data_IF_100190315946
#
_entry.id   IF_100190315946
#
_cell.length_a   1.000
_cell.length_b   1.000
_cell.length_c   1.000
_cell.angle_alpha   90.00
_cell.angle_beta   90.00
_cell.angle_gamma   90.00
#
_symmetry.space_group_name_H-M   'P 1'
#
loop_
_entity.id
_entity.type
_entity.pdbx_description
1 polymer ?
#
# COMPACT_ATOMS: atom_id res chain seq x y z
N UNK A 1 -0.09 8.63 8.00
CA UNK A 1 -1.12 8.60 6.81
C UNK A 1 -1.04 10.23 6.17
N UNK A 2 -0.59 10.50 5.27
CA UNK A 2 -0.21 11.62 4.16
C UNK A 2 -1.25 11.98 3.19
N UNK A 3 -1.98 10.94 3.05
CA UNK A 3 -2.80 10.62 2.05
C UNK A 3 -4.69 10.72 2.41
N UNK A 4 -5.00 11.44 3.42
CA UNK A 4 -6.48 11.58 3.62
C UNK A 4 -7.31 12.39 2.49
N UNK A 5 -8.36 11.68 1.68
CA UNK A 5 -8.75 13.07 1.15
C UNK A 5 -9.87 13.60 1.35
N UNK A 6 -10.13 13.51 3.11
CA UNK A 6 -10.87 13.95 3.75
C UNK A 6 -10.59 15.47 4.77
N UNK A 7 -9.42 16.03 4.24
CA UNK A 7 -9.13 17.13 5.16
C UNK A 7 -9.63 18.52 4.18
N UNK A 8 -10.15 18.71 5.35
CA UNK A 8 -11.05 20.07 5.00
C UNK A 8 -9.54 21.23 4.47
N UNK A 9 -9.69 22.17 3.65
CA UNK A 9 -9.04 23.13 2.77
C UNK A 9 -7.90 22.53 1.73
N UNK A 10 -7.90 21.15 1.10
CA UNK A 10 -7.33 20.75 -0.17
C UNK A 10 -5.83 20.49 -0.03
N UNK A 11 -5.25 20.75 0.87
CA UNK A 11 -3.46 20.48 0.37
C UNK A 11 -3.62 18.69 1.33
N UNK A 12 -3.47 17.89 -0.09
CA UNK A 12 -3.36 16.08 -0.47
C UNK A 12 -1.54 16.41 -0.06
N UNK A 13 -1.01 16.00 1.23
CA UNK A 13 0.94 16.75 1.29
C UNK A 13 0.84 15.10 0.27
N UNK A 14 0.12 14.17 0.49
CA UNK A 14 0.49 12.82 -0.81
C UNK A 14 0.53 12.60 -2.13
N UNK A 15 0.24 13.97 -2.78
CA UNK A 15 0.19 14.30 -4.18
C UNK A 15 0.85 15.07 -4.73
N UNK A 16 2.27 15.71 -3.96
CA UNK A 16 3.27 16.35 -4.22
C UNK A 16 4.46 16.20 -3.37
N UNK A 17 5.64 15.82 -4.49
CA UNK A 17 6.42 15.38 -4.09
C UNK A 17 7.62 15.91 -2.89
N UNK A 18 7.29 17.80 -3.20
CA UNK A 18 7.94 18.38 -2.43
C UNK A 18 7.08 18.35 -0.88
N UNK A 19 5.71 18.64 -0.87
CA UNK A 19 5.05 18.60 0.18
C UNK A 19 5.22 17.12 1.01
N UNK A 20 5.50 15.95 0.43
CA UNK A 20 5.11 14.47 0.84
C UNK A 20 6.73 14.45 1.98
N UNK A 21 7.76 15.44 1.25
CA UNK A 21 9.04 15.38 1.64
C UNK A 21 9.07 16.62 3.02
N UNK A 22 8.42 17.30 2.66
CA UNK A 22 8.26 18.13 4.17
C UNK A 22 7.56 18.13 5.09
N UNK A 23 6.31 17.36 5.20
CA UNK A 23 5.71 16.37 6.25
C UNK A 23 6.36 15.35 6.81
N UNK A 24 7.22 14.58 5.97
CA UNK A 24 7.79 13.68 6.56
C UNK A 24 9.25 14.13 7.41
N UNK A 25 10.08 14.81 7.04
CA UNK A 25 10.69 15.78 7.53
C UNK A 25 10.58 15.94 8.83
N UNK A 26 9.69 16.73 8.50
CA UNK A 26 9.09 17.68 10.30
C UNK A 26 8.53 16.72 10.99
N UNK A 27 7.81 15.57 10.56
CA UNK A 27 7.73 14.44 12.03
C UNK A 27 9.10 13.90 12.09
N UNK A 28 9.90 13.59 11.57
CA UNK A 28 11.30 12.83 11.38
C UNK A 28 12.03 13.89 12.68
N UNK A 29 11.90 15.21 12.32
CA UNK A 29 12.56 16.13 13.45
C UNK A 29 11.76 16.05 15.03
N UNK A 30 10.61 16.20 15.03
CA UNK A 30 9.53 15.71 15.95
C UNK A 30 9.13 14.33 16.92
N UNK A 31 10.16 13.49 15.99
CA UNK A 31 10.43 12.02 16.88
C UNK A 31 11.52 11.47 16.77
N UNK A 32 11.93 10.19 17.59
CA UNK A 32 13.14 9.40 17.40
C UNK A 32 12.43 7.95 16.90
N UNK A 33 10.68 7.69 16.93
CA UNK A 33 10.78 7.14 16.41
C UNK A 33 10.41 6.01 14.76
N UNK A 34 10.08 5.40 14.84
CA UNK A 34 10.01 4.49 13.49
C UNK A 34 9.22 5.17 12.72
N UNK A 35 8.99 5.88 11.51
CA UNK A 35 8.47 6.80 10.68
C UNK A 35 7.72 5.47 8.74
N UNK A 36 6.38 5.23 9.47
CA UNK A 36 6.24 4.49 8.27
C UNK A 36 5.24 5.79 7.46
N UNK A 37 5.88 5.92 6.39
CA UNK A 37 4.89 6.71 5.75
C UNK A 37 3.56 6.06 4.19
N UNK A 38 3.09 6.40 4.76
CA UNK A 38 2.10 5.68 3.98
C UNK A 38 0.92 6.82 2.97
N UNK A 39 1.28 5.81 1.22
CA UNK A 39 1.07 6.43 0.21
C UNK A 39 -0.16 6.43 -0.12
N UNK A 40 -1.11 7.34 -1.69
CA UNK A 40 -2.06 7.43 -1.89
C UNK A 40 -1.61 6.90 -3.24
N UNK A 41 -2.24 5.80 -4.76
CA UNK A 41 -1.95 5.58 -5.09
C UNK A 41 -2.91 6.56 -6.86
N UNK A 42 -3.42 7.51 -5.67
CA UNK A 42 -4.15 8.40 -6.58
C UNK A 42 -3.05 9.48 -7.07
N UNK A 43 -2.17 9.73 -7.74
CA UNK A 43 -0.81 10.09 -8.14
C UNK A 43 -0.47 9.57 -10.09
N UNK A 44 0.26 10.98 -10.54
CA UNK A 44 0.89 10.20 -11.67
C UNK A 44 2.02 9.66 -11.20
N UNK A 45 3.17 9.81 -10.72
CA UNK A 45 4.16 8.84 -10.58
C UNK A 45 4.06 8.34 -8.98
N UNK A 46 3.92 7.56 -8.68
CA UNK A 46 3.98 6.92 -6.81
C UNK A 46 5.51 7.13 -6.73
N UNK A 47 6.17 6.70 -7.36
CA UNK A 47 7.76 6.18 -7.28
C UNK A 47 8.20 7.77 -6.78
N UNK A 48 7.44 9.08 -7.41
CA UNK A 48 8.34 10.21 -7.14
C UNK A 48 7.79 10.33 -5.66
N UNK A 49 6.85 10.44 -5.53
CA UNK A 49 6.40 10.30 -4.28
C UNK A 49 6.86 9.78 -2.83
N UNK A 50 7.66 8.30 -3.73
CA UNK A 50 7.87 7.47 -2.44
C UNK A 50 9.78 7.97 -2.22
N UNK A 51 10.40 8.59 -3.39
CA UNK A 51 11.65 8.99 -3.02
C UNK A 51 11.54 9.95 -2.23
N UNK A 52 10.62 11.09 -2.24
CA UNK A 52 10.51 12.60 -1.75
C UNK A 52 9.93 11.43 0.04
N UNK A 53 9.29 10.60 0.02
CA UNK A 53 9.53 9.95 1.46
C UNK A 53 10.24 9.75 1.84
N UNK A 54 10.98 8.77 1.51
CA UNK A 54 12.49 7.97 1.67
C UNK A 54 13.73 9.49 2.20
N UNK A 55 13.89 10.66 1.18
CA UNK A 55 14.65 11.40 1.40
C UNK A 55 13.91 12.37 2.07
N UNK A 56 12.79 12.61 3.04
CA UNK A 56 11.90 12.90 4.49
C UNK A 56 12.51 12.07 5.15
N UNK A 57 13.16 10.79 5.00
CA UNK A 57 13.70 10.42 6.48
C UNK A 57 12.68 9.37 6.98
N UNK A 58 11.73 8.65 6.11
CA UNK A 58 11.00 7.53 6.41
C UNK A 58 11.11 6.22 6.42
N UNK A 59 11.32 5.69 7.73
CA UNK A 59 12.13 4.35 8.02
C UNK A 59 11.56 3.21 6.93
N UNK A 60 10.15 3.37 6.63
CA UNK A 60 9.69 2.22 5.52
C UNK A 60 8.66 3.28 4.84
N UNK A 61 7.97 2.82 3.68
CA UNK A 61 6.49 3.15 2.91
C UNK A 61 5.57 1.92 3.19
N UNK A 62 4.55 2.72 3.28
CA UNK A 62 3.34 1.50 3.17
C UNK A 62 2.34 2.15 1.51
N UNK A 63 2.31 0.86 1.28
CA UNK A 63 1.87 0.60 0.12
C UNK A 63 0.52 0.45 -0.27
N UNK A 64 -0.34 0.39 -0.72
CA UNK A 64 -1.43 1.99 -0.91
C UNK A 64 -2.48 2.20 -0.04
N UNK A 65 -2.63 3.48 -0.10
CA UNK A 65 -4.33 3.93 0.60
C UNK A 65 -5.19 3.50 -0.54
N UNK A 66 -6.07 3.46 0.03
CA UNK A 66 -7.57 3.33 -1.44
C UNK A 66 -7.40 4.15 -2.57
N UNK A 67 -7.97 3.64 -3.32
CA UNK A 67 -8.25 4.63 -5.08
C UNK A 67 -9.53 5.18 -4.79
N UNK A 68 -9.51 7.01 -5.17
CA UNK A 68 -10.44 7.30 -5.67
C UNK A 68 -11.37 6.24 -5.96
N UNK A 69 -13.01 6.70 -5.80
CA UNK A 69 -14.06 5.93 -6.78
C UNK A 69 -15.61 6.84 -6.26
N UNK A 70 -16.12 6.19 -7.12
CA UNK A 70 -17.78 6.87 -7.13
C UNK A 70 -18.75 5.84 -7.26
N UNK A 71 -19.96 5.60 -6.21
CA UNK A 71 -21.02 4.92 -6.55
C UNK A 71 -21.87 5.77 -6.66
N UNK A 72 -23.34 5.67 -8.01
CA UNK A 72 -24.12 6.26 -8.46
C UNK A 72 -25.71 5.20 -8.36
N UNK A 73 -26.87 5.49 -7.90
CA UNK A 73 -28.02 5.82 -8.05
C UNK A 73 -28.47 6.32 -8.95
N UNK A 74 -28.37 5.64 -10.14
CA UNK A 74 -29.24 6.21 -11.38
C UNK A 74 -30.96 6.29 -11.49
N UNK A 75 -30.97 5.79 -10.52
CA UNK A 75 -32.77 5.93 -10.80
C UNK A 75 -32.79 7.32 -9.95
N UNK A 76 -32.36 7.67 -8.52
CA UNK A 76 -32.70 8.30 -8.34
C UNK A 76 -31.53 10.00 -8.33
N UNK A 77 -30.84 9.45 -9.23
CA UNK A 77 -30.02 10.70 -9.74
C UNK A 77 -28.98 10.97 -9.16
N UNK A 78 -28.48 10.64 -7.74
CA UNK A 78 -27.75 10.52 -6.63
C UNK A 78 -26.72 10.12 -6.98
N UNK A 79 -25.12 10.68 -5.94
CA UNK A 79 -24.29 9.95 -5.30
C UNK A 79 -24.52 8.74 -4.14
N UNK A 80 -24.13 7.61 -4.01
CA UNK A 80 -24.85 6.52 -3.02
C UNK A 80 -23.57 7.24 -1.39
N UNK A 81 -22.12 7.50 -1.68
CA UNK A 81 -21.60 8.36 -0.69
C UNK A 81 -22.19 9.89 -0.49
N UNK A 82 -21.88 9.94 1.11
CA UNK A 82 -22.10 11.19 1.46
C UNK A 82 -21.25 12.41 0.85
N UNK A 83 -20.03 11.94 0.65
CA UNK A 83 -19.17 12.94 -0.17
C UNK A 83 -19.32 12.78 -1.27
N UNK A 84 -19.68 12.29 -2.31
CA UNK A 84 -19.78 11.83 -3.26
C UNK A 84 -19.09 10.91 -3.90
N UNK A 85 -17.30 11.20 -3.97
CA UNK A 85 -16.62 10.51 -3.85
C UNK A 85 -16.04 9.76 -2.85
N UNK A 86 -15.48 8.71 -2.77
CA UNK A 86 -14.57 8.26 -1.26
C UNK A 86 -13.84 7.19 -1.70
N UNK A 87 -13.10 6.37 -0.64
CA UNK A 87 -12.11 5.42 -1.36
C UNK A 87 -12.54 3.57 -1.41
N UNK A 88 -11.94 3.19 -2.52
CA UNK A 88 -12.19 2.25 -3.20
C UNK A 88 -11.05 1.49 -2.00
N UNK A 89 -11.62 0.27 -2.17
CA UNK A 89 -10.52 -0.93 -1.22
C UNK A 89 -11.12 -2.40 -1.52
N UNK A 90 -10.49 -3.45 -1.16
CA UNK A 90 -10.68 -4.53 -1.37
C UNK A 90 -9.87 -5.10 -2.10
N UNK A 91 -10.45 -6.54 -2.83
CA UNK A 91 -9.37 -7.48 -3.44
C UNK A 91 -9.50 -6.69 -5.52
N UNK A 92 -10.60 -5.58 -5.22
CA UNK A 92 -10.75 -4.59 -6.67
C UNK A 92 -9.31 -4.16 -7.03
N UNK A 93 -8.57 -3.24 -6.10
CA UNK A 93 -7.59 -2.67 -5.61
C UNK A 93 -6.28 -3.43 -6.00
N UNK A 94 -6.54 -4.95 -5.61
CA UNK A 94 -4.74 -5.52 -5.73
C UNK A 94 -4.08 -5.39 -6.68
N UNK A 95 -4.60 -5.60 -8.19
CA UNK A 95 -3.67 -4.96 -9.33
C UNK A 95 -2.73 -3.51 -9.07
N UNK A 96 -3.72 -2.99 -8.83
CA UNK A 96 -3.40 -1.37 -8.62
C UNK A 96 -1.89 -1.51 -7.56
N UNK A 97 -2.23 -2.02 -6.17
CA UNK A 97 -1.68 -2.11 -5.28
C UNK A 97 0.01 -2.76 -5.63
N UNK A 98 -0.44 -4.25 -6.19
CA UNK A 98 1.10 -4.69 -7.03
C UNK A 98 1.48 -3.65 -7.85
N UNK A 99 1.03 -3.17 -8.74
CA UNK A 99 2.17 -2.36 -9.53
C UNK A 99 2.82 -1.52 -8.79
N UNK A 100 2.12 -0.70 -7.90
CA UNK A 100 2.41 0.53 -7.17
C UNK A 100 4.08 0.05 -6.43
N UNK A 101 3.45 -1.29 -5.26
CA UNK A 101 4.70 -1.66 -4.70
C UNK A 101 6.23 -2.25 -5.64
N UNK A 102 5.80 -3.07 -7.10
CA UNK A 102 7.09 -3.10 -7.70
C UNK A 102 7.85 -2.16 -8.53
N UNK A 103 6.73 -1.28 -8.66
CA UNK A 103 7.50 -0.12 -9.31
C UNK A 103 8.26 0.90 -8.46
N UNK A 104 7.86 0.97 -6.93
CA UNK A 104 8.21 1.73 -5.63
C UNK A 104 9.91 0.65 -5.45
N UNK A 105 9.63 -0.44 -5.35
CA UNK A 105 10.95 -1.56 -4.78
C UNK A 105 12.29 -1.29 -5.77
N UNK A 106 11.48 -1.14 -7.25
CA UNK A 106 12.87 -0.62 -8.26
C UNK A 106 13.51 0.31 -7.85
N UNK A 107 12.89 1.56 -7.13
CA UNK A 107 13.16 2.86 -7.16
C UNK A 107 13.91 3.17 -6.05
N UNK A 108 13.75 2.51 -4.51
CA UNK A 108 14.22 3.08 -3.55
C UNK A 108 14.64 1.71 -2.96
N UNK A 109 15.41 2.06 -1.80
CA UNK A 109 16.03 0.83 -0.73
C UNK A 109 15.09 1.37 0.51
N UNK A 110 14.39 1.75 0.41
CA UNK A 110 13.51 1.80 2.24
C UNK A 110 12.31 0.64 1.94
N UNK A 111 12.62 -0.06 3.50
CA UNK A 111 11.36 -0.86 3.23
C UNK A 111 10.09 -0.95 2.89
N UNK A 112 9.48 -2.02 1.63
CA UNK A 112 8.27 -1.72 1.62
C UNK A 112 6.94 -2.42 2.39
N UNK A 113 5.96 -2.12 2.58
CA UNK A 113 4.72 -2.62 3.32
C UNK A 113 3.77 -2.82 2.11
N UNK A 114 2.95 -4.13 1.85
CA UNK A 114 2.30 -3.67 0.95
C UNK A 114 0.76 -4.10 1.05
N UNK A 115 -0.08 -3.29 1.01
CA UNK A 115 -1.45 -3.25 1.71
C UNK A 115 -2.34 -3.01 0.18
N UNK A 116 -3.71 -3.60 -0.09
CA UNK A 116 -4.26 -2.99 -0.89
C UNK A 116 -5.21 -4.48 -1.55
N UNK A 117 -6.11 -5.01 -1.25
CA UNK A 117 -6.95 -6.14 -1.52
C UNK A 117 -6.15 -7.52 -1.24
N UNK A 118 -5.63 -7.59 -0.35
CA UNK A 118 -4.87 -9.19 0.74
C UNK A 118 -6.14 -9.52 0.96
N UNK A 119 -6.37 -10.66 0.82
CA UNK A 119 -7.05 -11.77 1.36
C UNK A 119 -6.40 -13.11 1.66
N UNK A 120 -5.92 -13.98 0.61
CA UNK A 120 -5.64 -15.06 0.98
C UNK A 120 -3.89 -15.09 0.57
N UNK A 121 -3.52 -16.28 0.77
CA UNK A 121 -1.73 -16.22 1.09
C UNK A 121 -0.98 -16.13 -0.32
N UNK A 122 -2.04 -16.47 -1.36
CA UNK A 122 -1.43 -16.09 -2.69
C UNK A 122 -1.05 -15.03 -3.08
N UNK A 123 -2.14 -13.83 -2.34
CA UNK A 123 -2.08 -12.64 -2.40
C UNK A 123 -0.72 -12.19 -1.86
N UNK A 124 -0.47 -12.49 -0.46
CA UNK A 124 0.55 -12.50 0.51
C UNK A 124 1.93 -12.90 -0.36
N UNK A 125 1.43 -13.90 -1.16
CA UNK A 125 3.05 -14.72 -1.87
C UNK A 125 3.62 -13.22 -2.97
N UNK A 126 1.80 -12.86 -3.45
CA UNK A 126 2.59 -12.02 -5.02
C UNK A 126 3.24 -10.70 -4.78
N UNK A 127 2.63 -10.11 -3.27
CA UNK A 127 3.03 -8.83 -2.69
C UNK A 127 4.82 -9.18 -2.31
N UNK A 128 4.93 -9.58 -1.51
CA UNK A 128 6.54 -10.41 -1.16
C UNK A 128 7.25 -10.71 -2.89
N UNK A 129 7.25 -11.44 -3.48
CA UNK A 129 7.73 -11.55 -4.74
C UNK A 129 8.12 -9.96 -5.36
N UNK A 130 6.56 -8.85 -5.78
CA UNK A 130 6.59 -7.91 -6.16
C UNK A 130 7.68 -6.84 -5.23
N UNK A 131 8.31 -7.34 -4.03
CA UNK A 131 9.02 -6.52 -4.22
C UNK A 131 8.83 -5.74 -1.89
N UNK A 132 7.77 -6.29 -1.57
CA UNK A 132 7.20 -5.84 -0.30
C UNK A 132 8.03 -6.51 1.02
N UNK A 133 8.35 -5.96 1.83
CA UNK A 133 9.32 -6.48 3.16
C UNK A 133 7.90 -7.22 4.37
N UNK A 134 7.03 -6.55 4.12
CA UNK A 134 5.90 -6.76 4.49
C UNK A 134 4.95 -6.78 4.38
N UNK A 135 3.31 -6.95 5.02
CA UNK A 135 1.74 -6.78 4.33
C UNK A 135 0.93 -6.27 5.22
N UNK A 136 0.14 -5.72 4.81
CA UNK A 136 -1.11 -5.38 5.75
C UNK A 136 -2.51 -5.82 5.37
N UNK A 137 -3.12 -6.06 6.22
CA UNK A 137 -4.70 -6.50 5.99
C UNK A 137 -5.52 -5.66 6.38
N UNK A 138 -6.38 -5.19 5.53
CA UNK A 138 -7.26 -4.13 5.84
C UNK A 138 -8.76 -4.52 5.46
N UNK A 139 -9.62 -4.54 4.39
CA UNK A 139 -11.22 -4.56 4.44
C UNK A 139 -11.35 -5.94 4.80
N UNK A 140 -10.36 -7.16 4.05
CA UNK A 140 -10.47 -8.53 4.40
C UNK A 140 -10.85 -8.98 6.21
N UNK A 141 -10.20 -8.17 6.89
CA UNK A 141 -10.52 -8.21 8.53
C UNK A 141 -12.30 -7.81 8.98
N UNK A 142 -13.09 -7.32 7.98
CA UNK A 142 -14.62 -7.33 8.33
C UNK A 142 -15.49 -7.99 8.03
N UNK A 143 -15.11 -8.81 7.12
CA UNK A 143 -16.06 -10.06 6.77
C UNK A 143 -15.19 -11.31 7.13
N UNK A 144 -14.00 -11.70 7.22
CA UNK A 144 -13.34 -12.53 7.94
C UNK A 144 -12.15 -12.27 8.57
N UNK A 145 -12.29 -12.21 10.28
CA UNK A 145 -11.95 -11.55 11.42
C UNK A 145 -10.31 -12.42 11.25
N UNK A 146 -10.27 -13.54 11.46
CA UNK A 146 -9.46 -14.83 11.43
C UNK A 146 -8.30 -14.88 10.15
N UNK A 147 -8.53 -13.92 9.35
CA UNK A 147 -7.99 -14.14 7.56
C UNK A 147 -6.01 -14.34 8.09
N UNK A 148 -5.90 -13.25 9.57
CA UNK A 148 -4.29 -13.10 9.65
C UNK A 148 -3.73 -14.12 10.06
N UNK A 149 -4.79 -15.54 11.01
CA UNK A 149 -4.56 -16.33 11.56
C UNK A 149 -4.43 -17.56 10.80
N UNK A 150 -5.34 -17.59 9.43
CA UNK A 150 -5.34 -18.34 8.38
C UNK A 150 -4.09 -18.57 7.61
N UNK A 151 -3.58 -17.31 6.73
CA UNK A 151 -2.48 -16.93 5.86
C UNK A 151 -1.34 -17.34 6.95
N UNK A 152 -1.46 -16.94 7.83
CA UNK A 152 0.14 -17.70 8.98
C UNK A 152 0.09 -19.06 9.17
N UNK A 153 -1.04 -19.59 9.37
CA UNK A 153 -0.94 -21.25 8.99
C UNK A 153 -0.53 -21.71 7.67
N UNK A 154 -0.91 -20.88 6.49
CA UNK A 154 -0.76 -21.39 5.32
C UNK A 154 0.44 -21.01 4.94
N UNK A 155 1.46 -20.32 5.22
CA UNK A 155 2.89 -19.47 5.19
C UNK A 155 4.07 -20.51 4.83
N UNK A 156 3.91 -21.86 5.72
CA UNK A 156 5.17 -22.87 5.70
C UNK A 156 5.27 -23.34 4.26
N UNK A 157 3.56 -23.98 4.33
CA UNK A 157 3.47 -24.45 2.59
C UNK A 157 3.98 -23.73 1.70
N UNK A 158 3.31 -22.66 1.50
CA UNK A 158 3.37 -21.58 0.10
C UNK A 158 5.37 -21.50 -0.08
N UNK A 159 5.59 -21.39 1.46
CA UNK A 159 7.12 -21.28 1.10
C UNK A 159 7.76 -22.51 0.56
N UNK A 160 7.24 -23.63 1.11
CA UNK A 160 7.65 -25.15 0.57
C UNK A 160 7.80 -25.30 -0.98
N UNK A 161 6.57 -24.80 -1.25
CA UNK A 161 6.10 -24.90 -2.78
C UNK A 161 6.72 -24.30 -3.86
N UNK A 162 7.63 -23.15 -3.30
CA UNK A 162 8.76 -23.09 -3.98
C UNK A 162 10.26 -23.17 -3.69
N UNK A 163 10.45 -23.74 -2.72
CA UNK A 163 11.81 -24.15 -2.06
C UNK A 163 11.94 -22.91 -1.54
N UNK A 164 11.62 -21.89 -1.19
CA UNK A 164 12.36 -20.99 -0.19
C UNK A 164 12.07 -21.73 1.23
N UNK A 165 13.60 -20.92 2.33
CA UNK A 165 13.26 -21.22 3.23
C UNK A 165 13.03 -20.67 4.54
N UNK A 166 12.78 -18.91 4.15
CA UNK A 166 12.54 -17.86 4.47
C UNK A 166 11.75 -16.92 3.67
N UNK A 167 10.26 -16.11 4.43
CA UNK A 167 10.04 -15.21 3.50
C UNK A 167 11.08 -13.82 3.12
N UNK A 168 12.09 -13.88 3.57
CA UNK A 168 13.21 -13.32 2.56
C UNK A 168 13.84 -13.49 1.65
N UNK A 169 13.74 -15.14 1.36
CA UNK A 169 14.45 -15.04 0.31
C UNK A 169 13.50 -15.06 -1.68
N UNK A 170 12.30 -14.93 -0.82
CA UNK A 170 11.13 -14.60 -2.21
C UNK A 170 10.61 -12.68 -2.10
N UNK A 171 11.33 -12.30 -1.23
CA UNK A 171 11.28 -10.38 -1.64
C UNK A 171 11.44 -10.13 -2.74
N UNK A 172 10.89 -9.70 -3.47
CA UNK A 172 11.64 -8.93 -5.01
C UNK A 172 12.32 -9.89 -5.96
N UNK A 173 11.91 -11.39 -5.98
CA UNK A 173 12.58 -12.01 -6.98
C UNK A 173 11.40 -12.08 -8.08
N UNK A 174 10.48 -10.99 -8.49
CA UNK A 174 9.84 -11.36 -9.80
C UNK A 174 10.32 -11.25 -10.60
N UNK A 175 10.56 -12.68 -11.65
CA UNK A 175 10.64 -12.72 -12.79
C UNK A 175 10.45 -12.16 -14.20
N UNK A 176 11.05 -10.90 -14.66
CA UNK A 176 10.42 -10.00 -15.61
C UNK A 176 10.96 -10.62 -17.24
N UNK A 177 11.74 -11.29 -17.16
CA UNK A 177 12.39 -11.83 -18.51
C UNK A 177 11.84 -13.19 -18.89
N UNK A 178 11.70 -13.78 -19.94
CA UNK A 178 11.28 -15.40 -20.42
C UNK A 178 12.79 -15.66 -20.85
#
# INVERSE_FOLDING_TARGET
NISCPNVSGGVDFGTDPLMCREVVSQTRDATSLPILAKLTPNVTSIVDIAKAASDGGADGISLINTVLGMAIDWRTRRPLLGNVMGGLSGPAIKPVALRCVYQVASAVDTPLIGIGGIATIDDVMEFLVAGATAVQLGTVNFYDPTVSMRILDELPNALAEINAASVSEVIGTLKTEN
#
